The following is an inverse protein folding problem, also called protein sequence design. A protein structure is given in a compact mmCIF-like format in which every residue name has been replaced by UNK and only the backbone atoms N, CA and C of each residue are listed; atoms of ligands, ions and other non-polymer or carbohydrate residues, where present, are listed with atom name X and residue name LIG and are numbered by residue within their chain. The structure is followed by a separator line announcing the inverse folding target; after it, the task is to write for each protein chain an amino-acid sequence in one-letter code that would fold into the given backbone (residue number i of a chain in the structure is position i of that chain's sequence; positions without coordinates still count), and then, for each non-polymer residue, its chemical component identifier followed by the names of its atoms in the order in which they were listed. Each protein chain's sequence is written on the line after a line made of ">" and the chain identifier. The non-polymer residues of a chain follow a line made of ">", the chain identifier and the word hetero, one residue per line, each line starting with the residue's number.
data_IF_390508727022
#
_entry.id   IF_390508727022
#
_cell.length_a   1.000
_cell.length_b   1.000
_cell.length_c   1.000
_cell.angle_alpha   90.00
_cell.angle_beta   90.00
_cell.angle_gamma   90.00
#
_symmetry.space_group_name_H-M   'P 1'
#
loop_
_entity.id
_entity.type
_entity.pdbx_description
1 polymer ?
#
# COMPACT_ATOMS: atom_id res chain seq x y z
N UNK A 1 -29.35 -2.17 -25.81
CA UNK A 1 -28.30 -2.18 -24.89
C UNK A 1 -28.42 -0.89 -24.06
N UNK A 2 -28.67 -1.03 -22.63
CA UNK A 2 -28.93 -0.09 -21.63
C UNK A 2 -27.41 0.50 -20.98
N UNK A 3 -26.60 1.31 -20.86
CA UNK A 3 -25.96 1.30 -19.98
C UNK A 3 -25.85 2.36 -18.55
N UNK A 4 -25.39 1.83 -17.51
CA UNK A 4 -25.62 2.13 -16.32
C UNK A 4 -24.55 2.72 -15.54
N UNK A 5 -23.98 4.37 -15.80
CA UNK A 5 -23.21 4.54 -15.29
C UNK A 5 -23.24 5.37 -13.66
N UNK A 6 -22.61 5.13 -12.77
CA UNK A 6 -22.31 4.83 -11.50
C UNK A 6 -21.41 5.37 -11.50
N UNK A 7 -21.48 6.65 -10.41
CA UNK A 7 -20.79 7.82 -9.70
C UNK A 7 -20.65 6.96 -8.34
N UNK A 8 -19.44 6.75 -7.88
CA UNK A 8 -18.84 6.10 -6.94
C UNK A 8 -18.79 7.50 -5.53
N UNK A 9 -19.62 6.85 -4.44
CA UNK A 9 -19.04 7.76 -3.38
C UNK A 9 -19.21 6.66 -2.01
N UNK A 10 -18.22 6.83 -0.82
CA UNK A 10 -18.15 6.28 -0.03
C UNK A 10 -19.21 5.78 0.89
N UNK A 11 -20.55 6.43 0.81
CA UNK A 11 -21.51 6.49 1.42
C UNK A 11 -22.89 5.45 0.60
N UNK A 12 -22.68 6.61 -0.27
CA UNK A 12 -23.92 6.37 -0.98
C UNK A 12 -23.17 6.80 -2.74
N UNK A 13 -24.22 5.82 -3.58
CA UNK A 13 -23.27 6.01 -5.07
C UNK A 13 -25.11 6.10 -5.98
N UNK A 14 -24.45 6.95 -7.22
CA UNK A 14 -26.09 7.71 -8.10
C UNK A 14 -25.76 7.00 -9.22
N UNK A 15 -26.80 6.22 -9.49
CA UNK A 15 -26.52 5.78 -11.12
C UNK A 15 -27.61 6.45 -11.74
N UNK A 16 -26.75 6.42 -13.29
CA UNK A 16 -28.13 7.30 -14.25
C UNK A 16 -27.80 6.20 -15.65
N UNK A 17 -29.36 5.79 -16.11
CA UNK A 17 -29.62 5.04 -17.28
C UNK A 17 -29.11 5.92 -18.36
N UNK A 18 -28.64 5.03 -19.37
CA UNK A 18 -28.86 5.90 -20.80
C UNK A 18 -29.10 4.74 -22.31
N UNK A 19 -29.50 4.95 -23.34
CA UNK A 19 -29.98 4.06 -24.45
C UNK A 19 -28.73 4.29 -25.16
N UNK A 20 -28.78 3.65 -26.04
CA UNK A 20 -27.20 3.45 -27.21
C UNK A 20 -27.22 5.04 -27.82
N UNK A 21 -28.41 5.63 -27.78
CA UNK A 21 -28.69 7.18 -28.74
C UNK A 21 -27.76 7.99 -27.32
N UNK A 22 -27.72 8.19 -26.30
CA UNK A 22 -27.00 8.30 -25.27
C UNK A 22 -28.52 9.30 -23.95
N UNK A 23 -29.75 8.99 -25.00
CA UNK A 23 -30.96 9.65 -24.01
C UNK A 23 -30.89 9.28 -22.75
N UNK A 24 -31.27 9.79 -21.97
CA UNK A 24 -31.61 9.62 -20.09
C UNK A 24 -32.89 8.73 -20.09
N UNK A 25 -32.51 7.61 -19.03
CA UNK A 25 -33.88 6.58 -19.25
C UNK A 25 -34.33 7.12 -17.62
N UNK A 26 -35.46 7.57 -17.25
CA UNK A 26 -36.04 7.43 -16.31
C UNK A 26 -35.22 8.94 -15.39
N UNK A 27 -35.17 8.42 -13.91
CA UNK A 27 -34.22 9.37 -13.12
C UNK A 27 -33.00 8.81 -12.65
N UNK A 28 -32.29 9.39 -11.96
CA UNK A 28 -31.28 8.60 -11.52
C UNK A 28 -31.13 7.68 -10.41
N UNK A 29 -30.72 7.10 -9.97
CA UNK A 29 -30.77 6.04 -8.95
C UNK A 29 -30.04 6.31 -7.46
N UNK A 30 -30.63 6.90 -6.46
CA UNK A 30 -29.44 6.98 -5.57
C UNK A 30 -29.63 6.11 -4.80
N UNK A 31 -28.39 5.24 -4.09
CA UNK A 31 -28.07 4.28 -3.31
C UNK A 31 -27.00 3.74 -2.32
N UNK A 32 -26.89 3.18 -1.34
CA UNK A 32 -26.41 3.29 -0.51
C UNK A 32 -25.22 2.38 -0.62
N UNK A 33 -23.41 2.57 -0.11
CA UNK A 33 -22.97 1.23 -0.50
C UNK A 33 -22.93 0.33 0.48
N UNK A 34 -24.24 -0.30 0.28
CA UNK A 34 -25.06 -1.58 1.19
C UNK A 34 -25.74 -2.82 0.64
N UNK A 35 -25.60 -3.77 0.83
CA UNK A 35 -26.51 -4.76 0.65
C UNK A 35 -28.08 -4.30 -0.01
N UNK A 36 -28.71 -3.64 1.03
CA UNK A 36 -29.93 -2.75 0.67
C UNK A 36 -29.97 -2.04 -0.74
N UNK A 37 -28.70 -0.98 -0.42
CA UNK A 37 -28.68 -0.06 -1.22
C UNK A 37 -28.36 -0.96 -3.13
N UNK A 38 -27.39 -1.99 -3.32
CA UNK A 38 -27.59 -2.61 -3.96
C UNK A 38 -28.86 -3.33 -4.56
N UNK A 39 -29.96 -3.89 -3.54
CA UNK A 39 -31.02 -4.37 -4.23
C UNK A 39 -31.94 -3.35 -4.83
N UNK A 40 -31.85 -2.36 -3.93
CA UNK A 40 -32.68 -0.73 -4.19
C UNK A 40 -32.12 -0.61 -6.10
N UNK A 41 -31.02 -0.76 -6.09
CA UNK A 41 -30.74 -0.51 -8.20
C UNK A 41 -30.74 -1.75 -8.98
N UNK A 42 -30.89 -2.96 -8.30
CA UNK A 42 -31.36 -3.46 -9.08
C UNK A 42 -33.11 -4.15 -9.24
N UNK A 43 -33.91 -4.15 -8.47
CA UNK A 43 -34.99 -3.94 -8.12
C UNK A 43 -35.59 -2.59 -9.13
N UNK A 44 -35.22 -1.08 -9.06
CA UNK A 44 -34.99 -0.49 -9.78
C UNK A 44 -34.87 -0.69 -11.40
N UNK A 45 -33.75 -1.49 -11.45
CA UNK A 45 -33.54 -2.04 -12.98
C UNK A 45 -34.38 -2.83 -14.05
N UNK A 46 -34.86 -3.74 -12.79
CA UNK A 46 -35.88 -4.65 -12.91
C UNK A 46 -36.99 -4.12 -13.68
N UNK A 47 -37.54 -3.04 -12.68
CA UNK A 47 -38.73 -3.04 -13.44
C UNK A 47 -38.92 -1.95 -15.08
N UNK A 48 -37.68 -1.93 -15.96
CA UNK A 48 -37.98 -1.83 -16.90
C UNK A 48 -38.09 -3.21 -17.89
N UNK A 49 -38.16 -4.36 -17.25
CA UNK A 49 -38.21 -5.65 -18.12
C UNK A 49 -37.04 -6.00 -19.17
N UNK A 50 -36.06 -5.68 -18.88
CA UNK A 50 -34.96 -6.30 -19.72
C UNK A 50 -34.18 -7.14 -19.57
N UNK A 51 -33.63 -7.74 -20.38
CA UNK A 51 -32.96 -8.99 -19.59
C UNK A 51 -31.57 -8.26 -19.63
N UNK A 52 -30.82 -9.23 -18.34
CA UNK A 52 -29.71 -9.03 -18.25
C UNK A 52 -28.20 -8.68 -18.60
N UNK A 53 -28.44 -9.45 -19.31
CA UNK A 53 -27.63 -9.32 -20.68
C UNK A 53 -27.39 -8.26 -21.19
N UNK A 54 -28.79 -7.39 -21.48
CA UNK A 54 -28.67 -5.83 -22.48
C UNK A 54 -28.52 -4.73 -21.09
N UNK A 55 -27.53 -5.14 -19.81
CA UNK A 55 -27.50 -4.21 -18.76
C UNK A 55 -25.58 -4.07 -18.76
N UNK A 56 -25.27 -3.01 -19.30
CA UNK A 56 -24.10 -3.00 -19.19
C UNK A 56 -23.57 -1.56 -17.80
N UNK A 57 -23.06 -2.01 -16.72
CA UNK A 57 -22.80 -1.16 -15.88
C UNK A 57 -21.48 -0.69 -15.82
N UNK A 58 -21.33 0.27 -15.84
CA UNK A 58 -19.89 1.11 -16.04
C UNK A 58 -19.87 2.14 -15.07
N UNK A 59 -18.56 2.32 -14.29
CA UNK A 59 -17.84 2.86 -12.87
C UNK A 59 -16.51 3.14 -12.79
N UNK A 60 -16.30 4.47 -12.68
CA UNK A 60 -14.69 4.95 -12.45
C UNK A 60 -13.98 4.18 -11.27
N UNK A 61 -12.93 3.44 -11.65
CA UNK A 61 -12.06 3.19 -10.68
C UNK A 61 -11.33 4.43 -9.76
N UNK A 62 -12.19 5.04 -9.38
CA UNK A 62 -11.73 6.50 -8.09
C UNK A 62 -11.72 5.28 -6.02
N UNK A 63 -10.57 5.51 -5.83
CA UNK A 63 -9.80 5.13 -4.60
C UNK A 63 -10.44 3.58 -5.22
N UNK A 64 -10.93 2.83 -3.81
CA UNK A 64 -11.46 1.44 -3.79
C UNK A 64 -12.66 1.51 -3.31
N UNK A 65 -13.68 2.35 -3.04
CA UNK A 65 -15.23 2.21 -2.62
C UNK A 65 -15.85 1.69 -3.95
N UNK A 66 -15.54 1.28 -5.08
CA UNK A 66 -15.96 0.30 -5.83
C UNK A 66 -15.95 -0.74 -6.16
N UNK A 67 -14.42 -1.26 -5.13
CA UNK A 67 -14.82 -2.80 -5.31
C UNK A 67 -15.63 -3.39 -5.07
N UNK A 68 -16.54 -3.47 -3.94
CA UNK A 68 -17.75 -4.15 -3.70
C UNK A 68 -18.72 -4.12 -4.13
N UNK A 69 -19.04 -2.88 -4.84
CA UNK A 69 -20.53 -3.28 -5.81
C UNK A 69 -19.53 -3.82 -7.16
N UNK A 70 -18.52 -3.82 -7.60
CA UNK A 70 -17.81 -4.01 -9.04
C UNK A 70 -18.05 -6.16 -8.45
N UNK A 71 -17.60 -6.67 -7.56
CA UNK A 71 -17.85 -7.75 -7.14
C UNK A 71 -18.99 -8.39 -6.86
N UNK A 72 -19.79 -7.34 -6.32
CA UNK A 72 -21.68 -7.94 -6.54
C UNK A 72 -22.19 -8.07 -7.70
N UNK A 73 -21.82 -7.30 -8.41
CA UNK A 73 -22.03 -7.31 -9.84
C UNK A 73 -22.04 -8.21 -10.86
N UNK A 74 -20.62 -8.22 -10.67
CA UNK A 74 -19.95 -9.89 -11.41
C UNK A 74 -20.33 -10.83 -10.49
N UNK A 75 -20.52 -11.17 -9.75
CA UNK A 75 -21.13 -12.10 -8.94
C UNK A 75 -22.59 -12.57 -9.19
N UNK A 76 -22.98 -11.51 -9.35
CA UNK A 76 -24.94 -11.64 -9.92
C UNK A 76 -24.62 -11.59 -11.49
N UNK A 77 -23.84 -12.10 -12.22
CA UNK A 77 -23.70 -12.48 -13.70
C UNK A 77 -23.69 -11.27 -14.50
N UNK A 78 -23.79 -9.92 -14.11
CA UNK A 78 -24.16 -8.42 -14.81
C UNK A 78 -22.33 -8.48 -15.83
N UNK A 79 -22.71 -7.51 -16.68
CA UNK A 79 -21.69 -7.25 -17.40
C UNK A 79 -21.59 -5.45 -17.09
N UNK A 80 -20.21 -5.44 -16.47
CA UNK A 80 -19.11 -4.39 -15.95
C UNK A 80 -18.00 -4.34 -16.58
N UNK A 81 -18.21 -2.80 -16.44
CA UNK A 81 -17.01 -1.92 -17.07
C UNK A 81 -16.12 -1.22 -16.40
N UNK A 82 -15.09 -1.21 -15.65
CA UNK A 82 -14.58 -0.10 -15.14
C UNK A 82 -13.29 1.20 -15.83
N UNK A 83 -13.82 2.33 -15.89
CA UNK A 83 -13.19 3.07 -16.76
C UNK A 83 -11.58 3.79 -16.11
N UNK A 84 -11.08 4.25 -16.73
CA UNK A 84 -9.75 4.95 -15.96
C UNK A 84 -10.66 6.21 -15.84
N UNK A 85 -10.35 7.04 -14.76
CA UNK A 85 -10.73 8.53 -14.53
C UNK A 85 -10.12 9.61 -15.24
N UNK A 86 -8.91 9.27 -16.24
CA UNK A 86 -8.34 10.16 -17.02
C UNK A 86 -9.11 10.33 -18.24
N UNK A 87 -10.37 9.16 -18.44
CA UNK A 87 -11.13 9.16 -19.91
C UNK A 87 -12.01 9.93 -19.17
N UNK A 88 -12.51 9.96 -17.75
CA UNK A 88 -14.25 10.60 -17.51
C UNK A 88 -13.54 12.22 -17.56
N UNK A 89 -11.92 12.29 -16.83
CA UNK A 89 -11.73 14.23 -16.90
C UNK A 89 -11.93 14.27 -18.63
N UNK A 90 -11.14 13.72 -19.40
CA UNK A 90 -11.06 14.06 -20.87
C UNK A 90 -12.89 14.23 -21.41
N UNK A 91 -13.15 13.69 -21.04
CA UNK A 91 -14.94 13.54 -21.50
C UNK A 91 -15.06 14.81 -20.82
N UNK A 92 -15.26 15.17 -19.70
CA UNK A 92 -15.44 16.30 -18.90
C UNK A 92 -15.60 17.41 -19.62
N UNK A 93 -14.15 17.79 -20.28
CA UNK A 93 -13.38 18.91 -21.12
C UNK A 93 -14.57 19.39 -21.77
N UNK A 94 -15.01 18.32 -22.76
CA UNK A 94 -15.89 18.52 -23.72
C UNK A 94 -17.37 18.96 -23.40
N UNK A 95 -17.89 18.85 -22.06
CA UNK A 95 -19.09 19.29 -21.83
C UNK A 95 -18.62 20.67 -20.99
N UNK A 96 -18.61 21.58 -21.61
CA UNK A 96 -18.52 23.03 -21.39
C UNK A 96 -19.29 23.99 -20.14
N UNK A 97 -19.66 23.35 -19.67
CA UNK A 97 -20.47 23.66 -18.10
C UNK A 97 -19.92 23.63 -16.61
N UNK A 98 -19.02 23.27 -15.70
CA UNK A 98 -18.48 23.19 -14.46
C UNK A 98 -19.35 23.14 -13.65
N UNK A 99 -20.69 22.69 -13.41
CA UNK A 99 -21.26 21.97 -12.54
C UNK A 99 -21.38 21.21 -11.84
N UNK A 100 -20.39 20.31 -10.98
CA UNK A 100 -20.76 19.45 -10.43
C UNK A 100 -21.69 18.93 -9.29
N UNK A 101 -22.31 17.32 -10.19
CA UNK A 101 -23.27 16.93 -9.42
C UNK A 101 -23.52 15.87 -9.63
N UNK A 102 -23.41 14.89 -8.95
CA UNK A 102 -23.18 13.24 -8.81
C UNK A 102 -24.02 12.60 -9.77
N UNK A 103 -25.64 13.45 -10.41
CA UNK A 103 -26.43 12.39 -11.26
C UNK A 103 -25.51 13.06 -13.14
N UNK A 104 -24.66 14.02 -12.82
CA UNK A 104 -24.46 14.53 -14.36
C UNK A 104 -22.60 14.09 -14.31
N UNK A 105 -22.01 13.45 -13.11
CA UNK A 105 -20.77 12.35 -12.94
C UNK A 105 -21.37 11.31 -13.70
N UNK A 106 -22.80 10.35 -12.91
CA UNK A 106 -23.14 9.02 -13.29
C UNK A 106 -23.52 9.01 -14.85
N UNK A 107 -24.36 10.35 -15.52
CA UNK A 107 -24.26 10.47 -16.89
C UNK A 107 -22.79 10.64 -17.38
N UNK A 108 -22.32 11.00 -17.04
CA UNK A 108 -20.74 11.45 -18.07
C UNK A 108 -20.11 9.92 -18.00
N UNK A 109 -20.23 8.95 -16.95
CA UNK A 109 -19.74 7.87 -16.94
C UNK A 109 -20.24 6.74 -17.93
N UNK A 110 -21.65 6.92 -18.27
CA UNK A 110 -22.28 6.23 -19.17
C UNK A 110 -21.82 6.39 -20.47
N UNK A 111 -21.69 7.92 -20.61
CA UNK A 111 -21.27 8.67 -22.13
C UNK A 111 -20.07 8.14 -22.42
N UNK A 112 -18.81 8.12 -21.36
CA UNK A 112 -17.41 7.38 -21.88
C UNK A 112 -17.51 6.07 -22.08
N UNK A 113 -18.63 5.48 -21.34
CA UNK A 113 -18.69 4.13 -22.09
C UNK A 113 -19.32 3.81 -23.30
N UNK A 114 -20.42 4.66 -23.76
CA UNK A 114 -20.78 4.56 -24.90
C UNK A 114 -19.89 4.89 -26.03
N UNK A 115 -19.06 6.19 -26.00
CA UNK A 115 -18.32 6.56 -26.91
C UNK A 115 -16.94 5.52 -27.55
N UNK A 116 -16.57 5.27 -26.21
CA UNK A 116 -15.23 3.83 -26.11
C UNK A 116 -16.02 2.60 -26.72
N UNK A 117 -17.51 2.17 -26.89
CA UNK A 117 -17.18 0.73 -26.97
C UNK A 117 -17.10 -0.06 -25.80
N UNK A 118 -18.18 -1.05 -25.26
CA UNK A 118 -18.46 -1.89 -23.92
C UNK A 118 -16.86 -2.62 -24.49
N UNK A 119 -16.44 -3.01 -22.82
CA UNK A 119 -15.42 -3.25 -23.22
C UNK A 119 -15.13 -4.46 -21.51
N UNK A 120 -15.77 -5.36 -21.56
CA UNK A 120 -15.62 -6.08 -20.28
C UNK A 120 -14.65 -5.93 -19.30
N UNK A 121 -14.54 -5.20 -17.70
CA UNK A 121 -13.81 -5.53 -17.03
C UNK A 121 -13.69 -7.17 -16.41
N UNK A 122 -13.03 -7.81 -16.56
CA UNK A 122 -12.36 -8.98 -15.85
C UNK A 122 -11.27 -8.64 -14.49
N UNK A 123 -12.11 -9.31 -13.47
CA UNK A 123 -10.63 -9.22 -12.44
C UNK A 123 -9.75 -10.14 -12.72
N UNK A 124 -8.49 -9.24 -12.09
CA UNK A 124 -7.43 -10.15 -12.34
C UNK A 124 -7.57 -11.57 -11.68
N UNK A 125 -6.49 -12.53 -11.47
CA UNK A 125 -6.51 -13.88 -10.58
C UNK A 125 -6.30 -13.57 -9.43
N UNK A 126 -7.25 -14.08 -8.14
CA UNK A 126 -6.65 -13.60 -6.37
C UNK A 126 -5.65 -13.61 -6.10
N UNK A 127 -4.45 -15.11 -7.13
CA UNK A 127 -2.90 -14.58 -6.66
C UNK A 127 -2.36 -13.01 -6.96
N UNK A 128 -2.81 -12.92 -8.46
CA UNK A 128 -2.54 -11.37 -8.61
C UNK A 128 -3.16 -10.29 -7.90
N UNK A 129 -4.22 -10.55 -7.51
CA UNK A 129 -4.73 -9.12 -6.80
C UNK A 129 -4.48 -9.58 -5.36
N UNK A 130 -3.87 -10.63 -4.99
CA UNK A 130 -3.59 -10.85 -3.66
C UNK A 130 -1.87 -10.39 -3.23
N UNK A 131 -1.23 -10.35 -4.49
CA UNK A 131 0.45 -9.91 -4.43
C UNK A 131 0.21 -8.71 -4.60
N UNK A 132 -0.74 -8.34 -5.26
CA UNK A 132 -0.64 -6.54 -5.38
C UNK A 132 -0.86 -5.80 -3.85
N UNK A 133 -1.99 -6.39 -2.94
CA UNK A 133 -1.91 -5.37 -1.88
C UNK A 133 -0.82 -6.04 -1.17
N UNK A 134 -0.14 -7.32 -0.62
CA UNK A 134 0.80 -7.35 0.29
C UNK A 134 1.57 -6.66 -0.26
N UNK A 135 1.91 -6.43 -1.81
CA UNK A 135 3.39 -5.82 -1.85
C UNK A 135 3.16 -4.58 -1.75
N UNK A 136 1.91 -3.81 -1.76
CA UNK A 136 2.00 -2.24 -1.41
C UNK A 136 1.79 -1.86 0.05
N UNK A 137 1.41 -3.02 0.90
CA UNK A 137 1.23 -3.09 2.06
C UNK A 137 2.73 -2.84 3.12
N UNK A 138 3.62 -4.24 2.05
CA UNK A 138 4.93 -4.60 2.19
C UNK A 138 5.71 -2.81 2.24
N UNK A 139 5.38 -2.18 1.14
CA UNK A 139 6.63 -0.81 0.73
C UNK A 139 6.01 0.12 1.67
N UNK A 140 4.89 0.08 2.36
CA UNK A 140 4.49 1.38 2.87
C UNK A 140 5.15 0.38 4.55
N UNK A 141 5.00 -0.53 4.91
CA UNK A 141 5.32 -0.59 6.04
C UNK A 141 7.07 -0.35 6.59
N UNK A 142 7.71 -0.57 4.89
CA UNK A 142 9.34 -0.28 4.62
C UNK A 142 9.62 0.83 5.02
N UNK A 143 8.57 2.11 4.13
CA UNK A 143 8.92 3.33 4.24
C UNK A 143 8.62 3.84 5.81
N UNK A 144 7.92 3.46 6.27
CA UNK A 144 7.68 3.54 8.40
C UNK A 144 9.18 3.15 8.85
N UNK A 145 9.42 2.09 8.44
CA UNK A 145 10.55 1.85 9.10
C UNK A 145 11.64 3.42 8.48
N UNK A 146 11.78 3.29 7.60
CA UNK A 146 12.90 4.55 7.52
C UNK A 146 12.42 5.73 8.21
N UNK A 147 11.23 6.15 8.20
CA UNK A 147 10.47 7.34 8.95
C UNK A 147 11.01 6.83 10.77
N UNK A 148 10.92 6.19 10.82
CA UNK A 148 11.49 5.50 12.65
C UNK A 148 12.54 5.70 12.67
N UNK A 149 13.72 5.10 11.42
CA UNK A 149 15.05 5.26 12.07
C UNK A 149 15.19 6.65 11.62
N UNK A 150 14.55 7.27 10.70
CA UNK A 150 14.78 9.27 10.86
C UNK A 150 15.01 9.90 12.24
N UNK A 151 13.52 9.39 13.12
CA UNK A 151 13.69 9.55 13.96
C UNK A 151 14.44 9.34 15.36
N UNK A 152 14.80 8.16 15.01
CA UNK A 152 15.52 7.55 16.18
C UNK A 152 16.77 8.23 15.60
N UNK A 153 17.69 8.25 14.79
CA UNK A 153 18.92 9.73 14.24
C UNK A 153 18.82 10.93 15.24
N UNK A 154 17.34 11.50 14.86
CA UNK A 154 17.15 12.92 15.84
C UNK A 154 17.78 12.61 17.50
N UNK A 155 16.91 11.36 17.88
CA UNK A 155 16.77 11.30 19.17
C UNK A 155 18.55 10.64 19.60
N UNK A 156 19.38 10.13 18.82
CA UNK A 156 20.51 9.86 19.05
C UNK A 156 21.06 11.41 18.56
N UNK A 157 21.23 11.68 17.91
CA UNK A 157 22.24 13.31 17.77
C UNK A 157 21.99 14.31 19.17
N UNK A 158 21.16 13.91 19.50
CA UNK A 158 21.01 14.53 21.45
C UNK A 158 21.95 13.57 22.41
N UNK A 159 21.62 12.73 22.22
CA UNK A 159 22.01 12.01 23.49
C UNK A 159 23.48 11.35 23.31
N UNK A 160 23.93 10.57 22.06
CA UNK A 160 25.25 10.57 21.80
C UNK A 160 25.20 10.45 20.12
N UNK A 161 25.89 11.66 19.65
CA UNK A 161 25.98 12.10 18.07
C UNK A 161 26.70 11.34 17.54
N UNK A 162 27.66 10.77 18.09
CA UNK A 162 29.38 10.28 18.00
C UNK A 162 28.68 8.75 17.23
N UNK A 163 27.67 7.83 17.78
CA UNK A 163 27.07 6.79 18.07
C UNK A 163 27.25 6.60 16.28
N UNK A 164 26.52 7.39 15.57
CA UNK A 164 26.66 6.26 14.49
C UNK A 164 27.51 6.40 13.55
N UNK A 165 28.49 7.00 14.16
CA UNK A 165 29.83 6.28 13.38
C UNK A 165 30.26 4.86 13.67
N UNK A 166 29.91 4.33 14.78
CA UNK A 166 30.80 3.27 15.14
C UNK A 166 30.15 1.77 14.45
N UNK A 167 28.90 2.01 14.22
CA UNK A 167 28.58 0.50 13.10
C UNK A 167 28.19 0.78 12.04
N UNK A 168 28.75 0.41 10.81
CA UNK A 168 28.04 0.50 9.32
C UNK A 168 26.96 0.86 9.00
N UNK A 169 26.00 -0.07 10.13
CA UNK A 169 24.48 -0.05 10.10
C UNK A 169 23.90 0.67 11.36
N UNK A 170 23.83 2.10 11.68
CA UNK A 170 23.25 2.26 13.10
C UNK A 170 21.88 1.44 14.12
N UNK A 171 21.12 0.90 12.84
CA UNK A 171 19.79 0.15 12.89
C UNK A 171 20.61 -1.24 12.93
N UNK A 172 21.67 -2.17 12.73
CA UNK A 172 21.67 -3.21 12.26
C UNK A 172 21.37 -4.06 13.50
N UNK A 173 20.84 -5.37 13.61
CA UNK A 173 21.32 -6.24 14.72
C UNK A 173 22.27 -6.24 16.34
N UNK A 174 23.37 -5.80 15.87
CA UNK A 174 24.30 -5.56 17.47
C UNK A 174 24.08 -4.27 17.60
N UNK A 175 24.15 -3.12 16.93
CA UNK A 175 23.77 -1.69 16.77
C UNK A 175 22.40 -1.77 17.83
N UNK A 176 21.51 -2.08 17.65
CA UNK A 176 20.02 -2.00 18.36
C UNK A 176 20.15 -2.61 19.73
N UNK A 177 20.82 -3.60 19.65
CA UNK A 177 21.47 -4.54 20.86
C UNK A 177 21.66 -3.59 22.13
N UNK A 178 23.05 -2.49 21.03
CA UNK A 178 23.75 -2.12 22.12
C UNK A 178 22.85 -0.74 22.68
N UNK A 179 22.20 -0.07 21.99
CA UNK A 179 21.73 0.94 22.15
C UNK A 179 20.46 0.87 22.87
N UNK A 180 19.78 -0.36 23.15
CA UNK A 180 18.78 -0.91 23.79
C UNK A 180 19.08 -1.09 25.21
N UNK A 181 20.29 -1.36 25.55
CA UNK A 181 21.15 -1.97 26.75
C UNK A 181 21.87 -0.43 27.62
N UNK A 182 22.58 0.20 26.87
CA UNK A 182 23.29 1.14 26.98
C UNK A 182 23.08 2.53 25.96
N UNK A 183 22.31 3.13 25.97
CA UNK A 183 21.30 4.37 25.53
C UNK A 183 22.14 5.66 25.45
N UNK A 184 22.89 5.89 26.80
CA UNK A 184 23.97 6.81 27.46
C UNK A 184 24.99 6.52 27.31
N UNK A 185 26.30 7.33 26.94
CA UNK A 185 27.38 7.47 26.72
C UNK A 185 28.07 7.02 28.25
N UNK A 186 27.43 7.36 29.43
CA UNK A 186 27.47 7.11 30.58
C UNK A 186 27.34 5.30 30.78
N UNK A 187 26.09 5.17 30.28
CA UNK A 187 26.10 3.45 30.15
C UNK A 187 26.75 2.47 29.82
N UNK A 188 27.54 2.85 28.69
CA UNK A 188 28.86 2.44 28.13
C UNK A 188 29.87 2.68 28.99
N UNK A 189 29.97 3.79 29.67
CA UNK A 189 31.33 4.02 30.80
C UNK A 189 31.46 2.92 31.59
N UNK A 190 30.02 3.07 32.55
CA UNK A 190 29.74 2.17 33.48
C UNK A 190 29.90 1.21 33.60
N UNK A 191 30.11 0.23 32.47
CA UNK A 191 30.18 -1.09 32.09
C UNK A 191 31.49 -1.30 32.00
N UNK A 192 31.99 -2.64 32.16
CA UNK A 192 33.43 -3.09 32.14
C UNK A 192 33.24 -3.49 30.32
N UNK A 193 35.00 -3.19 29.92
CA UNK A 193 35.16 -3.15 28.79
C UNK A 193 34.69 -4.89 28.06
N UNK A 194 35.19 -5.98 29.05
CA UNK A 194 34.94 -7.62 28.69
C UNK A 194 33.46 -7.99 28.44
N UNK A 195 32.78 -7.20 29.64
CA UNK A 195 30.91 -7.58 29.26
C UNK A 195 30.75 -6.80 28.03
N UNK A 196 31.36 -5.31 27.73
CA UNK A 196 30.33 -4.61 26.47
C UNK A 196 31.09 -5.84 25.43
N UNK A 197 32.43 -6.44 25.41
CA UNK A 197 32.85 -7.27 24.22
C UNK A 197 32.32 -8.26 24.13
N UNK A 198 31.60 -8.63 25.49
CA UNK A 198 30.98 -10.04 25.13
C UNK A 198 29.39 -9.83 24.56
N UNK A 199 28.89 -8.89 24.87
CA UNK A 199 27.59 -8.51 24.51
C UNK A 199 27.98 -8.06 22.76
N UNK A 200 28.66 -7.44 22.19
CA UNK A 200 28.76 -7.31 20.76
C UNK A 200 29.76 -8.42 20.05
N UNK A 201 30.32 -9.35 20.64
CA UNK A 201 30.34 -10.63 20.13
C UNK A 201 29.43 -11.81 19.84
N UNK A 202 28.42 -11.80 21.56
CA UNK A 202 27.32 -12.78 21.16
C UNK A 202 26.13 -11.89 20.07
N UNK A 203 26.16 -10.82 19.74
CA UNK A 203 25.09 -10.20 18.99
C UNK A 203 25.19 -9.96 17.73
N UNK A 204 26.89 -10.04 17.34
CA UNK A 204 27.66 -9.81 16.01
C UNK A 204 28.01 -11.71 15.20
N UNK A 205 27.36 -12.67 16.44
CA UNK A 205 28.20 -13.78 15.82
C UNK A 205 29.43 -14.55 15.58
N UNK A 206 30.55 -13.48 17.14
CA UNK A 206 31.79 -13.14 17.00
C UNK A 206 32.47 -12.43 16.18
N UNK A 207 31.77 -11.37 15.32
CA UNK A 207 32.63 -10.82 14.37
C UNK A 207 32.95 -9.48 14.53
N UNK A 208 32.50 -8.76 16.44
CA UNK A 208 33.14 -7.29 17.19
C UNK A 208 32.67 -8.24 18.40
N UNK A 209 34.18 -7.94 18.89
CA UNK A 209 34.83 -7.99 20.01
C UNK A 209 35.61 -6.58 20.82
N UNK A 210 36.11 -7.23 21.27
CA UNK A 210 37.55 -6.13 22.26
C UNK A 210 37.54 -4.89 21.54
N UNK A 211 38.07 -4.86 20.35
CA UNK A 211 38.63 -3.25 19.66
C UNK A 211 37.33 -2.85 19.90
N UNK A 212 35.96 -3.46 19.40
CA UNK A 212 35.22 -2.01 19.12
C UNK A 212 34.49 -2.23 20.49
N UNK A 213 34.50 -2.98 20.99
CA UNK A 213 34.42 -2.07 22.49
C UNK A 213 34.98 -0.89 23.64
N UNK A 214 36.81 -0.67 22.93
CA UNK A 214 37.33 -0.39 23.15
C UNK A 214 36.85 1.49 22.65
N UNK A 215 36.64 0.67 21.00
CA UNK A 215 36.12 2.20 19.98
C UNK A 215 34.91 2.65 20.85
N UNK A 216 33.94 2.08 21.23
CA UNK A 216 32.39 2.55 21.76
C UNK A 216 32.70 3.00 22.98
N UNK A 217 33.35 2.92 24.17
CA UNK A 217 33.99 3.61 25.15
C UNK A 217 34.77 4.61 25.30
N UNK A 218 35.76 4.99 23.79
CA UNK A 218 36.70 6.03 23.67
C UNK A 218 35.32 7.12 23.16
N UNK A 219 34.82 6.47 22.23
CA UNK A 219 33.50 7.88 21.47
C UNK A 219 32.67 8.21 22.74
N UNK A 220 32.21 7.69 23.42
CA UNK A 220 31.80 7.77 24.70
C UNK A 220 32.32 8.58 25.70
N UNK A 221 33.67 8.69 25.75
CA UNK A 221 34.47 9.27 26.75
C UNK A 221 34.53 10.86 26.15
N UNK A 222 34.55 10.94 24.62
CA UNK A 222 34.35 12.54 24.42
C UNK A 222 33.47 12.68 23.66
N UNK A 223 31.48 12.16 23.65
CA UNK A 223 30.92 12.71 23.58
C UNK A 223 30.28 13.68 24.15
N UNK A 224 30.28 14.34 22.80
CA UNK A 224 29.41 16.03 23.50
C UNK A 224 27.38 16.08 23.06
N UNK A 225 27.24 15.58 24.25
CA UNK A 225 25.96 15.17 24.03
C UNK A 225 24.72 16.06 25.26
N UNK A 226 23.71 15.93 24.69
CA UNK A 226 23.30 16.94 26.15
C UNK A 226 22.42 15.96 27.31
N UNK A 227 22.83 17.04 28.53
CA UNK A 227 22.51 16.11 29.96
C UNK A 227 21.29 16.53 30.81
N UNK A 228 20.24 16.95 29.93
CA UNK A 228 19.02 17.08 30.14
C UNK A 228 17.91 16.61 29.72
N UNK A 229 16.72 15.77 30.28
CA UNK A 229 15.95 15.30 29.83
C UNK A 229 16.09 13.97 29.28
N UNK A 230 17.04 13.31 29.66
CA UNK A 230 17.31 11.92 29.20
C UNK A 230 17.23 11.11 29.61
N UNK A 231 15.95 10.88 30.51
CA UNK A 231 15.49 9.75 30.85
C UNK A 231 14.20 9.53 29.51
N UNK A 232 13.79 11.02 29.43
CA UNK A 232 12.69 10.50 28.27
C UNK A 232 12.87 10.61 27.24
N UNK A 233 14.28 10.72 26.53
CA UNK A 233 14.78 10.55 25.29
C UNK A 233 15.44 9.06 24.83
N UNK A 234 15.80 8.48 26.38
CA UNK A 234 15.74 6.96 26.17
C UNK A 234 14.45 6.57 26.56
N UNK A 235 13.62 6.77 26.70
CA UNK A 235 12.18 6.16 26.79
C UNK A 235 11.61 6.36 25.16
N UNK A 236 11.83 7.12 24.67
CA UNK A 236 11.79 8.01 23.05
C UNK A 236 12.97 7.00 22.08
N UNK A 237 14.12 6.54 22.46
CA UNK A 237 14.78 5.91 21.46
C UNK A 237 14.76 4.44 21.63
N UNK A 238 14.34 3.61 23.12
CA UNK A 238 13.59 2.64 23.38
C UNK A 238 12.69 1.89 22.46
N UNK A 239 11.66 2.83 22.95
CA UNK A 239 9.85 2.89 21.89
C UNK A 239 10.24 2.56 20.67
N UNK A 240 11.26 3.55 19.96
CA UNK A 240 11.46 3.76 18.38
C UNK A 240 12.23 2.23 17.98
N UNK A 241 13.09 1.81 18.92
CA UNK A 241 14.07 0.97 18.19
C UNK A 241 12.92 -0.49 18.40
N UNK A 242 12.08 -0.54 19.60
CA UNK A 242 11.15 -1.64 19.49
C UNK A 242 10.15 -2.00 18.31
N UNK A 243 9.38 -0.33 17.71
CA UNK A 243 8.61 -0.25 16.93
C UNK A 243 9.76 -1.12 15.63
N UNK A 244 10.59 -0.21 15.14
CA UNK A 244 11.38 -1.24 14.20
C UNK A 244 11.46 -2.26 14.05
N UNK A 245 11.70 -3.09 15.18
CA UNK A 245 11.93 -4.38 15.32
C UNK A 245 10.74 -5.27 15.25
N UNK A 246 9.43 -4.78 15.65
CA UNK A 246 8.36 -5.07 15.07
C UNK A 246 7.79 -4.87 13.64
N UNK A 247 8.16 -3.90 13.10
CA UNK A 247 7.93 -3.50 11.30
C UNK A 247 8.67 -4.50 10.77
N UNK A 248 9.87 -4.97 11.13
CA UNK A 248 10.99 -5.36 10.34
C UNK A 248 10.60 -6.79 10.50
N UNK A 249 9.73 -7.53 11.36
CA UNK A 249 9.29 -8.96 11.56
C UNK A 249 8.00 -9.15 11.19
N UNK A 250 7.40 -7.90 11.03
CA UNK A 250 6.18 -7.94 9.52
C UNK A 250 6.58 -8.31 8.20
N UNK A 251 7.69 -7.22 7.65
CA UNK A 251 8.31 -7.18 6.46
C UNK A 251 8.66 -8.69 6.10
N UNK A 252 9.17 -9.21 6.85
CA UNK A 252 9.71 -10.78 6.91
C UNK A 252 9.00 -11.69 6.47
N UNK A 253 7.50 -11.64 7.30
CA UNK A 253 6.44 -12.75 7.18
C UNK A 253 5.52 -12.32 6.14
N UNK A 254 5.76 -10.73 5.36
CA UNK A 254 5.05 -10.16 4.38
C UNK A 254 6.00 -10.97 2.92
N UNK A 255 7.19 -10.97 3.60
CA UNK A 255 8.40 -11.28 2.60
C UNK A 255 8.13 -13.22 1.72
N UNK A 256 8.12 -13.49 2.81
CA UNK A 256 7.92 -14.96 2.88
C UNK A 256 6.51 -15.43 2.29
N UNK A 257 5.27 -14.69 2.33
CA UNK A 257 4.28 -15.16 2.10
C UNK A 257 4.12 -14.72 0.04
N UNK A 258 4.67 -13.48 0.46
CA UNK A 258 4.50 -13.07 -1.13
C UNK A 258 5.69 -14.01 -2.41
N UNK A 259 6.98 -14.20 -1.60
CA UNK A 259 7.34 -15.63 -2.40
C UNK A 259 6.60 -16.78 -2.48
N UNK A 260 6.12 -17.34 -2.02
CA UNK A 260 4.79 -18.42 -2.11
C UNK A 260 3.80 -18.19 -2.54
N UNK A 261 2.96 -16.50 -3.13
CA UNK A 261 2.12 -16.74 -3.82
C UNK A 261 2.86 -16.36 -5.27
N UNK A 262 3.92 -15.78 -5.28
CA UNK A 262 4.48 -15.65 -6.41
C UNK A 262 4.64 -16.78 -7.40
N UNK A 263 5.53 -17.78 -6.88
CA UNK A 263 6.16 -18.95 -7.44
C UNK A 263 4.78 -19.68 -7.75
N UNK A 264 3.58 -19.85 -7.10
CA UNK A 264 2.25 -20.62 -7.34
C UNK A 264 2.05 -19.75 -8.86
N UNK A 265 1.88 -18.53 -9.04
CA UNK A 265 2.00 -18.30 -10.89
C UNK A 265 2.55 -18.89 -11.69
N UNK A 266 3.82 -19.32 -10.97
CA UNK A 266 4.44 -20.50 -12.28
C UNK A 266 5.30 -19.24 -13.05
N UNK A 267 5.55 -18.25 -12.88
CA UNK A 267 6.47 -16.96 -13.44
C UNK A 267 7.75 -17.40 -13.62
N UNK A 268 8.80 -17.35 -14.76
CA UNK A 268 9.80 -17.68 -14.81
C UNK A 268 10.68 -15.64 -14.75
N UNK A 269 10.20 -14.59 -13.72
CA UNK A 269 10.40 -13.46 -13.97
C UNK A 269 11.72 -12.95 -12.59
N UNK A 270 11.75 -14.51 -11.69
CA UNK A 270 13.15 -14.27 -10.93
C UNK A 270 14.51 -15.29 -11.18
N UNK A 271 14.30 -15.23 -12.46
CA UNK A 271 15.44 -15.85 -13.60
C UNK A 271 16.33 -14.72 -13.85
N UNK A 272 15.81 -13.42 -14.18
CA UNK A 272 16.61 -12.41 -14.48
C UNK A 272 17.41 -12.14 -13.23
N UNK A 273 18.46 -11.75 -13.53
CA UNK A 273 19.76 -11.08 -12.23
C UNK A 273 19.16 -10.19 -12.09
N UNK A 274 19.16 -10.10 -10.79
CA UNK A 274 18.89 -9.09 -9.46
C UNK A 274 17.59 -8.65 -9.16
N UNK A 275 16.28 -9.88 -10.02
CA UNK A 275 14.86 -9.91 -9.52
C UNK A 275 14.64 -10.98 -8.36
N UNK A 276 14.63 -10.44 -7.12
CA UNK A 276 14.55 -11.11 -5.85
C UNK A 276 12.60 -11.20 -6.06
N UNK A 277 12.60 -12.45 -5.29
CA UNK A 277 10.44 -12.76 -5.06
C UNK A 277 10.00 -11.27 -4.97
N UNK A 278 10.19 -10.48 -4.21
CA UNK A 278 9.74 -9.25 -3.61
C UNK A 278 9.55 -8.21 -4.83
N UNK A 279 10.75 -7.78 -5.80
CA UNK A 279 10.79 -7.14 -6.80
C UNK A 279 9.87 -7.77 -7.72
N UNK A 280 9.86 -9.60 -8.20
CA UNK A 280 9.17 -9.70 -9.13
C UNK A 280 8.05 -9.92 -8.86
N UNK A 281 7.20 -9.84 -7.51
CA UNK A 281 5.89 -10.03 -7.87
C UNK A 281 5.47 -8.23 -7.82
N UNK A 282 6.22 -7.25 -7.32
CA UNK A 282 5.85 -6.01 -7.49
C UNK A 282 5.53 -5.85 -9.17
N UNK A 283 6.86 -5.94 -9.67
CA UNK A 283 6.32 -6.38 -10.75
C UNK A 283 4.96 -7.33 -12.09
N UNK A 284 5.38 -8.35 -11.53
CA UNK A 284 4.16 -9.13 -12.42
C UNK A 284 2.72 -8.52 -11.60
N UNK A 285 2.59 -8.68 -10.47
CA UNK A 285 1.54 -8.01 -9.89
C UNK A 285 1.19 -6.52 -10.78
N UNK A 286 1.73 -5.59 -10.14
CA UNK A 286 1.43 -4.48 -11.24
C UNK A 286 1.40 -4.18 -12.70
N UNK A 287 1.92 -4.66 -13.31
CA UNK A 287 1.49 -5.38 -14.69
C UNK A 287 0.11 -6.08 -15.18
N UNK A 288 0.26 -6.71 -14.35
CA UNK A 288 -1.14 -7.87 -14.36
C UNK A 288 -0.88 -8.52 -15.64
N UNK A 289 -2.28 -8.85 -16.70
CA UNK A 289 -2.21 -9.47 -17.80
C UNK A 289 -0.86 -8.96 -18.91
N UNK A 290 0.22 -9.13 -19.70
CA UNK A 290 1.24 -8.97 -20.64
C UNK A 290 0.36 -8.70 -21.71
N UNK A 291 -0.57 -9.47 -22.00
CA UNK A 291 -1.32 -9.74 -22.95
C UNK A 291 -2.03 -8.62 -23.43
N UNK A 292 -2.53 -7.58 -22.60
CA UNK A 292 -3.01 -6.07 -22.52
C UNK A 292 -2.59 -5.14 -23.73
N UNK A 293 -0.94 -5.54 -23.81
CA UNK A 293 0.17 -4.15 -24.34
C UNK A 293 0.15 -5.09 -25.93
N UNK A 294 0.03 -4.11 -26.96
CA UNK A 294 -0.06 -5.07 -27.84
C UNK A 294 1.69 -4.53 -28.97
N UNK A 295 2.71 -4.12 -27.55
CA UNK A 295 4.08 -4.14 -28.37
C UNK A 295 4.47 -4.05 -26.73
N UNK A 296 5.86 -4.49 -26.90
CA UNK A 296 6.53 -4.87 -25.67
C UNK A 296 7.66 -3.73 -25.61
#
# INVERSE_FOLDING_TARGET
>A
MIIIGIDIGKNKHEATLIDEKGNIIGKSIKFENSTAGFNKLISSINNYNISNDKFVFSMEATGHYWLALFSKLVESDYNVQVINPIQTDACRKFYIRETKNDSKDSFLIAQVTRFNGYSKTTLPDEVMISLKELTRFRTFLVDDISDYKRKATVVLDKIFPEYTQIFSDTFGKTSKEILTKYPLPKDILNEDLESLAKVLSTSSKGRLGYSKAEQLQNLAKESFCIKFATEALVMEIKSILSTIEHLQNQVSKLDEKIAVLLRSLGTTIETIPGIGPVLGAIIVSEIGDINRFSHA
#
